data_IF_140964469240
#
_entry.id   IF_140964469240
#
_cell.length_a   1.000
_cell.length_b   1.000
_cell.length_c   1.000
_cell.angle_alpha   90.00
_cell.angle_beta   90.00
_cell.angle_gamma   90.00
#
_symmetry.space_group_name_H-M   'P 1'
#
loop_
_entity.id
_entity.type
_entity.pdbx_description
1 polymer ?
#
# COMPACT_ATOMS: atom_id res chain seq x y z
N UNK A 1 4.56 2.73 4.19
CA UNK A 1 3.31 2.91 4.62
C UNK A 1 3.74 4.18 4.37
N UNK A 2 2.77 5.24 3.66
CA UNK A 2 2.94 7.08 3.19
C UNK A 2 1.16 7.55 4.45
N UNK A 3 1.28 8.30 4.90
CA UNK A 3 0.80 9.63 5.52
C UNK A 3 0.10 10.54 5.03
N UNK A 4 -0.73 10.51 4.26
CA UNK A 4 -1.11 12.33 3.93
C UNK A 4 -2.08 12.66 4.22
N UNK A 5 -1.52 14.46 4.95
CA UNK A 5 -2.77 15.24 5.87
C UNK A 5 -3.35 15.60 4.59
N UNK A 6 -4.92 16.16 4.58
CA UNK A 6 -5.87 16.69 3.95
C UNK A 6 -5.35 18.27 3.84
N UNK A 7 -4.89 18.72 5.07
CA UNK A 7 -4.49 20.09 4.78
C UNK A 7 -3.32 20.30 5.84
N UNK A 8 -2.52 21.82 5.86
CA UNK A 8 -1.45 21.68 7.16
C UNK A 8 -1.95 21.97 8.33
N UNK A 9 -3.43 22.04 8.77
CA UNK A 9 -3.76 21.68 10.11
C UNK A 9 -4.00 20.58 11.06
N UNK A 10 -3.56 19.45 9.31
CA UNK A 10 -3.57 18.24 9.66
C UNK A 10 -2.32 17.50 9.87
N UNK A 11 -1.20 18.33 10.08
CA UNK A 11 0.25 17.84 9.18
C UNK A 11 0.74 17.71 10.86
N UNK A 12 0.23 17.94 11.89
CA UNK A 12 0.66 17.69 13.49
C UNK A 12 0.45 16.92 13.71
N UNK A 13 -1.01 16.49 13.29
CA UNK A 13 -1.24 14.59 13.42
C UNK A 13 -0.73 13.77 12.72
N UNK A 14 -0.54 14.08 11.68
CA UNK A 14 0.19 13.25 10.70
C UNK A 14 1.55 12.49 10.99
N UNK A 15 2.56 14.29 11.59
CA UNK A 15 3.63 13.41 11.79
C UNK A 15 3.53 12.73 13.13
N UNK A 16 2.68 12.84 14.41
CA UNK A 16 2.14 11.99 15.15
C UNK A 16 2.31 10.94 15.15
N UNK A 17 1.11 10.12 13.99
CA UNK A 17 0.89 9.17 13.30
C UNK A 17 2.05 8.21 12.85
N UNK A 18 2.83 9.15 12.42
CA UNK A 18 4.33 8.75 11.57
C UNK A 18 4.97 8.16 12.63
N UNK A 19 5.51 9.08 13.32
CA UNK A 19 5.86 8.76 14.84
C UNK A 19 5.84 7.74 15.68
N UNK A 20 4.13 7.60 15.99
CA UNK A 20 3.83 6.24 16.50
C UNK A 20 4.24 4.90 15.59
N UNK A 21 3.49 5.11 14.19
CA UNK A 21 4.13 3.87 13.24
C UNK A 21 5.34 3.34 13.40
N UNK A 22 6.47 4.66 13.33
CA UNK A 22 7.89 4.32 13.50
C UNK A 22 8.35 3.42 15.07
N UNK A 23 7.87 3.82 16.04
CA UNK A 23 8.06 3.06 17.04
C UNK A 23 7.48 1.52 16.73
N UNK A 24 6.71 1.20 15.63
CA UNK A 24 6.28 0.22 15.65
C UNK A 24 7.06 -0.78 14.30
N UNK A 25 7.95 0.04 14.08
CA UNK A 25 8.82 -0.60 13.45
C UNK A 25 8.48 -1.01 12.26
N UNK A 26 7.75 0.38 11.51
CA UNK A 26 6.97 0.45 10.02
C UNK A 26 7.67 1.36 9.49
N UNK A 27 8.02 1.03 7.75
CA UNK A 27 8.64 2.35 7.14
C UNK A 27 7.11 3.34 6.90
N UNK A 28 7.87 4.18 7.41
CA UNK A 28 7.18 5.19 7.49
C UNK A 28 7.42 6.86 6.64
N UNK A 29 6.39 7.35 5.61
CA UNK A 29 6.86 8.86 4.92
C UNK A 29 5.57 9.21 5.07
N UNK A 30 5.54 10.82 5.50
CA UNK A 30 4.61 11.80 5.60
C UNK A 30 5.01 12.69 4.17
N UNK A 31 3.33 13.02 4.05
CA UNK A 31 3.73 13.57 2.38
C UNK A 31 2.73 15.33 3.16
N UNK A 32 3.78 16.17 3.59
CA UNK A 32 3.26 17.39 3.88
C UNK A 32 2.71 18.67 2.95
N UNK A 33 3.01 18.02 2.10
CA UNK A 33 2.55 19.37 0.68
C UNK A 33 1.87 19.89 0.73
N UNK A 34 1.30 20.64 0.44
CA UNK A 34 0.34 21.86 0.12
C UNK A 34 -0.08 21.60 -1.43
N UNK A 35 -0.66 20.23 -1.53
CA UNK A 35 -1.45 19.60 -2.68
C UNK A 35 -2.95 19.15 -2.69
N UNK A 36 -3.51 18.57 -3.28
CA UNK A 36 -5.02 18.16 -3.04
C UNK A 36 -4.56 16.83 -2.77
N UNK A 37 -5.49 16.10 -1.97
CA UNK A 37 -5.71 14.54 -1.96
C UNK A 37 -5.53 13.62 -2.49
N UNK A 38 -6.40 14.21 -4.06
CA UNK A 38 -6.83 13.05 -4.90
C UNK A 38 -4.83 13.28 -5.38
N UNK A 39 -3.97 14.16 -5.88
CA UNK A 39 -2.83 14.01 -6.29
C UNK A 39 -2.06 13.40 -5.16
N UNK A 40 -2.16 13.58 -4.46
CA UNK A 40 -1.16 12.95 -3.14
C UNK A 40 -1.43 11.71 -3.19
N UNK A 41 -2.83 11.16 -3.26
CA UNK A 41 -3.06 9.36 -3.63
C UNK A 41 -2.34 9.28 -4.91
N UNK A 42 -2.37 9.40 -5.47
CA UNK A 42 -1.75 9.25 -7.06
C UNK A 42 -0.50 9.18 -7.11
N UNK A 43 0.60 10.23 -6.64
CA UNK A 43 1.67 10.34 -6.40
C UNK A 43 2.22 8.56 -5.62
N UNK A 44 1.58 8.60 -4.17
CA UNK A 44 1.46 7.14 -3.26
C UNK A 44 1.31 6.25 -3.99
N UNK A 45 0.15 5.73 -5.13
CA UNK A 45 0.09 4.69 -6.15
C UNK A 45 1.24 4.59 -7.02
N UNK A 46 1.70 5.68 -7.65
CA UNK A 46 2.74 5.64 -8.73
C UNK A 46 4.06 5.18 -7.82
N UNK A 47 4.46 5.75 -6.28
CA UNK A 47 5.06 5.05 -5.52
C UNK A 47 5.37 3.59 -5.35
N UNK A 48 4.21 3.07 -5.49
CA UNK A 48 3.89 1.93 -5.24
C UNK A 48 3.68 1.11 -3.81
N UNK A 49 3.38 2.51 -3.04
CA UNK A 49 2.84 2.21 -1.49
C UNK A 49 2.03 1.09 -0.85
N UNK A 50 1.87 0.33 -0.46
CA UNK A 50 1.03 -0.68 -0.12
C UNK A 50 -0.12 0.32 0.36
N UNK A 51 0.22 0.85 1.72
CA UNK A 51 -1.18 1.60 1.90
C UNK A 51 -0.52 2.68 2.57
N UNK A 52 -1.75 3.57 2.10
CA UNK A 52 -2.21 5.14 2.37
C UNK A 52 -2.58 5.14 3.51
N UNK A 53 -2.40 6.71 4.50
CA UNK A 53 -3.23 6.75 5.52
C UNK A 53 -3.62 8.29 5.27
N UNK A 54 -5.02 8.13 4.76
CA UNK A 54 -5.46 9.70 4.91
C UNK A 54 -5.82 10.16 6.29
N UNK A 55 -5.28 11.14 6.35
CA UNK A 55 -5.69 12.29 8.01
C UNK A 55 -6.01 13.65 7.75
N UNK A 56 -7.41 13.92 8.26
CA UNK A 56 -8.05 15.30 8.27
C UNK A 56 -8.21 15.84 9.42
N UNK A 57 -9.03 17.03 9.66
CA UNK A 57 -9.17 17.66 11.09
C UNK A 57 -10.24 16.84 11.71
N UNK A 58 -11.24 16.50 10.86
CA UNK A 58 -12.07 15.08 11.58
C UNK A 58 -11.93 14.24 12.12
N UNK A 59 -10.60 13.63 11.72
CA UNK A 59 -9.83 12.19 11.93
C UNK A 59 -8.84 12.45 12.98
N UNK A 60 -8.44 13.57 13.03
CA UNK A 60 -7.50 13.97 13.99
C UNK A 60 -8.10 14.35 15.61
N UNK A 61 -9.32 15.16 15.29
CA UNK A 61 -10.30 15.16 16.69
C UNK A 61 -10.56 13.72 17.21
N UNK A 62 -11.13 12.73 16.47
CA UNK A 62 -11.40 11.48 17.05
C UNK A 62 -10.30 10.15 16.92
N UNK A 63 -8.73 10.71 16.76
CA UNK A 63 -7.86 9.73 17.00
C UNK A 63 -7.83 8.71 15.83
N UNK A 64 -8.80 8.96 14.73
CA UNK A 64 -9.04 7.86 13.08
C UNK A 64 -8.08 7.98 12.74
N UNK A 65 -7.93 7.20 11.54
CA UNK A 65 -7.34 7.03 10.40
C UNK A 65 -8.10 6.84 8.89
N UNK A 66 -8.21 6.96 8.00
CA UNK A 66 -8.79 6.71 6.96
C UNK A 66 -7.93 5.79 5.86
N UNK A 67 -7.95 4.49 6.00
CA UNK A 67 -6.85 3.36 5.66
C UNK A 67 -6.92 3.09 4.34
N UNK A 68 -6.58 3.22 3.11
CA UNK A 68 -6.70 2.59 2.06
C UNK A 68 -5.16 1.88 1.78
N UNK A 69 -6.07 1.11 1.13
CA UNK A 69 -4.74 0.00 0.75
C UNK A 69 -4.80 0.06 -1.40
N UNK A 70 -3.55 -0.22 -1.89
CA UNK A 70 -3.24 0.21 -3.49
C UNK A 70 -4.06 -0.82 -3.76
N UNK A 71 -4.45 -2.27 -3.15
CA UNK A 71 -4.94 -3.20 -4.07
C UNK A 71 -6.63 -2.75 -4.00
N UNK A 72 -6.91 -3.03 -2.86
CA UNK A 72 -8.52 -3.61 -2.29
C UNK A 72 -8.92 -1.68 -2.55
N UNK A 73 -8.10 -1.07 -2.82
CA UNK A 73 -9.03 0.56 -2.57
C UNK A 73 -9.52 0.80 -1.06
N UNK A 74 -10.48 1.45 -1.10
CA UNK A 74 -10.95 2.39 0.22
C UNK A 74 -11.44 1.09 0.86
N UNK A 75 -10.21 1.21 2.51
CA UNK A 75 -10.73 0.00 3.80
C UNK A 75 -11.40 1.43 5.21
N UNK A 76 -11.84 2.34 4.62
CA UNK A 76 -12.82 3.43 5.28
C UNK A 76 -11.69 3.50 6.40
N UNK A 77 -12.96 4.20 7.52
CA UNK A 77 -12.03 5.28 8.64
C UNK A 77 -12.19 4.37 9.62
N UNK A 78 -11.15 3.94 10.60
CA UNK A 78 -10.74 3.55 11.59
C UNK A 78 -10.00 3.72 12.52
N UNK A 79 -10.28 3.73 13.89
CA UNK A 79 -9.65 3.86 14.96
C UNK A 79 -7.75 3.99 14.58
N UNK A 80 -7.09 4.45 15.21
CA UNK A 80 -5.22 4.30 14.79
C UNK A 80 -5.03 2.70 15.63
N UNK A 81 -5.31 2.52 16.68
CA UNK A 81 -5.13 1.34 17.06
C UNK A 81 -6.02 0.33 16.20
N UNK A 82 -6.75 -0.01 15.76
CA UNK A 82 -7.58 -0.46 14.96
C UNK A 82 -6.57 -1.13 13.60
N UNK A 83 -6.47 0.06 12.78
CA UNK A 83 -5.19 0.45 12.07
C UNK A 83 -4.07 -0.50 11.80
N UNK A 84 -3.55 0.10 13.47
CA UNK A 84 -1.93 -0.37 14.07
C UNK A 84 -2.00 -1.93 13.84
N UNK A 85 -3.33 -2.80 15.10
CA UNK A 85 -3.62 -4.07 14.69
C UNK A 85 -3.28 -4.66 13.46
N UNK A 86 -4.06 -4.13 12.62
CA UNK A 86 -4.64 -4.69 11.13
C UNK A 86 -2.92 -4.86 10.42
N UNK A 87 -2.35 -3.52 10.65
CA UNK A 87 -0.91 -3.88 10.25
C UNK A 87 0.01 -4.47 10.11
N UNK A 88 -0.10 -5.03 11.67
CA UNK A 88 0.59 -5.59 12.46
C UNK A 88 0.25 -7.21 12.17
N UNK A 89 -0.72 -7.68 12.23
CA UNK A 89 -1.28 -8.69 12.00
C UNK A 89 -0.96 -9.00 10.54
N UNK A 90 -0.63 -8.21 9.66
CA UNK A 90 -0.44 -8.25 8.15
C UNK A 90 1.07 -9.08 8.04
N UNK A 91 2.01 -7.68 8.60
CA UNK A 91 3.28 -7.77 9.15
C UNK A 91 3.85 -9.19 9.53
N UNK A 92 3.52 -9.69 10.62
CA UNK A 92 3.57 -11.18 11.12
C UNK A 92 2.93 -12.13 10.18
N UNK A 93 1.93 -12.22 9.56
CA UNK A 93 1.73 -13.21 8.40
C UNK A 93 2.04 -13.26 6.99
N UNK A 94 3.01 -11.94 7.04
CA UNK A 94 4.34 -11.88 5.81
C UNK A 94 3.18 -12.02 4.37
N UNK A 95 1.93 -11.72 4.15
CA UNK A 95 1.16 -12.02 3.28
C UNK A 95 1.72 -11.53 1.84
N UNK A 96 2.14 -11.97 1.33
CA UNK A 96 2.71 -11.61 -0.22
C UNK A 96 1.13 -11.59 -1.00
N UNK A 97 0.60 -9.98 -0.84
CA UNK A 97 -0.31 -9.87 -1.34
C UNK A 97 -0.59 -10.00 -2.78
N UNK A 98 0.42 -9.64 -3.60
CA UNK A 98 0.92 -9.70 -5.35
C UNK A 98 1.76 -10.77 -5.43
N UNK A 99 1.38 -11.92 -5.83
CA UNK A 99 2.29 -12.49 -6.31
C UNK A 99 1.67 -12.40 -8.19
N UNK A 100 3.00 -12.34 -8.79
CA UNK A 100 3.08 -12.35 -9.87
C UNK A 100 2.89 -13.45 -10.15
N UNK A 101 1.75 -14.36 -11.05
CA UNK A 101 1.30 -15.51 -11.56
C UNK A 101 2.20 -15.39 -13.02
N UNK A 102 3.26 -16.01 -13.16
CA UNK A 102 3.96 -16.20 -14.07
C UNK A 102 3.15 -17.15 -15.12
N UNK A 103 2.42 -16.98 -16.53
CA UNK A 103 2.13 -17.18 -17.38
C UNK A 103 3.38 -17.94 -18.91
N UNK A 104 4.22 -18.33 -18.09
CA UNK A 104 5.36 -19.19 -18.71
C UNK A 104 4.31 -20.23 -19.15
N UNK A 105 4.11 -20.29 -20.37
CA UNK A 105 4.01 -21.61 -21.53
C UNK A 105 4.54 -21.94 -21.53
N UNK A 106 5.27 -22.97 -21.13
CA UNK A 106 6.56 -24.05 -21.93
C UNK A 106 6.82 -23.99 -23.08
N UNK A 107 7.47 -23.55 -23.75
CA UNK A 107 7.22 -24.14 -25.14
C UNK A 107 6.92 -25.14 -26.04
N UNK A 108 6.27 -25.41 -27.04
CA UNK A 108 5.81 -27.21 -27.29
C UNK A 108 7.21 -27.77 -27.99
N UNK A 109 7.28 -28.89 -27.19
CA UNK A 109 8.29 -29.68 -27.73
C UNK A 109 8.58 -29.73 -29.38
N UNK A 110 9.29 -29.64 -29.83
CA UNK A 110 9.48 -29.56 -31.73
C UNK A 110 9.74 -31.22 -31.15
N UNK A 111 8.67 -32.05 -32.16
CA UNK A 111 8.47 -33.77 -32.58
C UNK A 111 9.54 -33.44 -33.67
N UNK A 112 11.03 -33.82 -33.50
CA UNK A 112 11.68 -34.29 -34.51
C UNK A 112 10.94 -35.24 -35.31
N UNK A 113 10.19 -34.38 -36.61
CA UNK A 113 10.16 -35.75 -37.75
C UNK A 113 11.90 -35.68 -38.46
N UNK A 114 12.11 -36.59 -37.45
CA UNK A 114 13.40 -37.27 -38.79
C UNK A 114 12.53 -37.96 -39.78
N UNK A 115 12.91 -36.87 -41.19
CA UNK A 115 12.49 -37.23 -42.22
C UNK A 115 13.14 -38.65 -42.92
N UNK A 116 12.50 -39.79 -42.94
CA UNK A 116 12.98 -41.05 -43.38
C UNK A 116 13.11 -40.88 -44.83
N UNK A 117 14.33 -40.41 -44.89
CA UNK A 117 14.80 -39.93 -46.64
C UNK A 117 15.26 -41.26 -47.31
N UNK A 118 14.19 -42.09 -46.99
CA UNK A 118 14.20 -43.58 -48.01
C UNK A 118 13.81 -43.57 -49.06
N UNK A 119 15.25 -43.32 -50.34
CA UNK A 119 15.48 -43.44 -51.82
C UNK A 119 15.59 -42.39 -52.73
#
# INVERSE_FOLDING_TARGET
IRVLPLSEKSDDYAKDVAARLRQYDFRVSTDLQSAKLQAKIREAQMDLIPYMLVVGPKEAEQNAVAVRCRIDGDLGVMSFDDALKKLTEERAARTIRQVVKSTFTALPAVEDSDDEADY
#
